data_IF_577084997465
#
_entry.id   IF_577084997465
#
_cell.length_a   1.000
_cell.length_b   1.000
_cell.length_c   1.000
_cell.angle_alpha   90.00
_cell.angle_beta   90.00
_cell.angle_gamma   90.00
#
_symmetry.space_group_name_H-M   'P 1'
#
loop_
_entity.id
_entity.type
_entity.pdbx_description
1 polymer ?
#
# COMPACT_ATOMS: atom_id res chain seq x y z
N UNK A 1 -12.33 3.30 15.14
CA UNK A 1 -13.87 3.17 15.51
C UNK A 1 -13.45 2.15 14.12
N UNK A 2 -14.38 0.89 14.49
CA UNK A 2 -14.07 -0.31 13.92
C UNK A 2 -15.73 -0.99 12.92
N UNK A 3 -15.60 -0.81 11.55
CA UNK A 3 -17.09 -1.29 11.07
C UNK A 3 -18.19 -0.16 11.69
N UNK A 4 -19.36 -0.69 11.49
CA UNK A 4 -20.52 -0.71 11.37
C UNK A 4 -20.67 0.44 13.35
N UNK A 5 -19.44 0.38 14.23
CA UNK A 5 -19.82 0.46 15.79
C UNK A 5 -18.02 0.95 15.93
N UNK A 6 -18.68 1.66 16.95
CA UNK A 6 -16.98 2.09 17.76
C UNK A 6 -16.71 0.87 18.86
N UNK A 7 -15.96 0.23 18.42
CA UNK A 7 -15.10 -0.50 19.48
C UNK A 7 -13.73 0.09 20.14
N UNK A 8 -13.54 -0.01 21.48
CA UNK A 8 -12.03 -0.13 22.18
C UNK A 8 -11.31 -0.85 21.70
N UNK A 9 -10.01 -0.16 20.98
CA UNK A 9 -8.54 -0.55 20.27
C UNK A 9 -8.29 -2.01 21.32
N UNK A 10 -8.76 -1.67 22.49
CA UNK A 10 -8.09 -2.90 23.65
C UNK A 10 -9.08 -4.14 23.37
N UNK A 11 -10.46 -4.35 22.85
CA UNK A 11 -11.52 -5.24 23.65
C UNK A 11 -11.43 -5.79 21.97
N UNK A 12 -10.62 -5.45 20.95
CA UNK A 12 -10.21 -6.46 19.82
C UNK A 12 -9.00 -7.28 20.01
N UNK A 13 -9.39 -8.29 20.01
CA UNK A 13 -8.00 -9.03 19.77
C UNK A 13 -7.41 -9.78 19.02
N UNK A 14 -7.48 -8.96 17.78
CA UNK A 14 -6.94 -9.07 16.96
C UNK A 14 -5.70 -8.86 16.12
N UNK A 15 -4.66 -8.82 15.36
CA UNK A 15 -3.50 -8.26 15.10
C UNK A 15 -4.11 -7.10 14.42
N UNK A 16 -4.21 -6.35 14.97
CA UNK A 16 -4.45 -4.87 14.21
C UNK A 16 -3.18 -3.80 13.73
N UNK A 17 -2.74 -3.91 12.86
CA UNK A 17 -1.57 -2.53 12.65
C UNK A 17 -2.03 -0.89 12.40
N UNK A 18 -1.79 -0.25 13.18
CA UNK A 18 -2.24 1.51 13.08
C UNK A 18 -1.22 2.14 12.40
N UNK A 19 -1.38 2.90 11.83
CA UNK A 19 -0.23 4.00 11.09
C UNK A 19 -0.78 5.02 10.97
N UNK A 20 -0.11 6.51 11.87
CA UNK A 20 -0.46 7.66 12.18
C UNK A 20 0.04 8.42 10.89
N UNK A 21 -0.56 9.36 10.34
CA UNK A 21 -0.53 10.52 9.56
C UNK A 21 1.09 10.86 9.47
N UNK A 22 1.44 11.47 10.72
CA UNK A 22 3.02 11.59 11.09
C UNK A 22 4.00 10.48 10.67
N UNK A 23 3.52 9.31 10.43
CA UNK A 23 4.28 8.22 10.11
C UNK A 23 4.11 8.19 8.40
N UNK A 24 3.25 8.43 7.92
CA UNK A 24 2.37 8.09 6.55
C UNK A 24 3.11 9.08 5.72
N UNK A 25 3.63 10.07 6.36
CA UNK A 25 3.71 11.34 5.40
C UNK A 25 5.68 11.30 5.09
N UNK A 26 5.70 10.68 6.31
CA UNK A 26 8.04 10.78 6.15
C UNK A 26 8.30 10.82 5.08
N UNK A 27 7.99 9.87 4.37
CA UNK A 27 8.51 9.87 2.86
C UNK A 27 8.04 10.39 1.51
N UNK A 28 7.14 11.76 2.04
CA UNK A 28 6.10 12.33 0.77
C UNK A 28 6.20 11.57 -0.04
N UNK A 29 5.05 10.56 -0.05
CA UNK A 29 4.30 9.31 -0.67
C UNK A 29 3.38 10.03 -1.89
N UNK A 30 3.15 9.59 -3.00
CA UNK A 30 2.55 10.21 -3.87
C UNK A 30 0.92 8.99 -3.68
N UNK A 31 1.47 7.96 -3.37
CA UNK A 31 0.00 7.04 -3.28
C UNK A 31 -0.27 6.41 -1.87
N UNK A 32 -1.56 6.25 -1.33
CA UNK A 32 -1.18 5.28 0.11
C UNK A 32 -0.77 4.35 0.35
N UNK A 33 -0.51 3.28 -1.18
CA UNK A 33 0.41 2.09 -1.14
C UNK A 33 1.89 2.48 -0.42
N UNK A 34 2.07 3.44 -1.62
CA UNK A 34 3.39 3.87 -1.14
C UNK A 34 3.72 4.45 0.59
N UNK A 35 2.63 4.69 1.05
CA UNK A 35 2.43 5.38 2.57
C UNK A 35 2.98 4.22 3.18
N UNK A 36 2.48 3.23 3.00
CA UNK A 36 2.26 2.09 3.85
C UNK A 36 3.47 0.96 4.09
N UNK A 37 4.17 1.00 2.87
CA UNK A 37 5.86 0.39 2.26
C UNK A 37 6.78 0.44 3.74
N UNK A 38 6.73 -0.71 4.24
CA UNK A 38 7.69 -1.17 5.22
C UNK A 38 7.13 -0.28 6.88
N UNK A 39 5.82 0.22 6.88
CA UNK A 39 5.29 0.73 7.77
C UNK A 39 4.39 0.02 8.49
N UNK A 40 3.60 -1.38 8.10
CA UNK A 40 2.87 -2.30 8.33
C UNK A 40 3.58 -3.33 8.77
N UNK A 41 3.45 -3.97 9.50
CA UNK A 41 4.26 -5.43 9.67
C UNK A 41 3.34 -6.43 8.95
N UNK A 42 3.99 -7.33 7.94
CA UNK A 42 2.66 -8.49 7.38
C UNK A 42 2.23 -7.71 5.95
N UNK A 43 2.33 -6.18 5.48
CA UNK A 43 1.86 -5.92 4.53
C UNK A 43 2.80 -5.77 3.93
N UNK A 44 2.98 -6.41 2.34
CA UNK A 44 4.09 -6.14 1.32
C UNK A 44 3.32 -5.60 -0.14
N UNK A 45 4.25 -4.10 -0.52
CA UNK A 45 3.95 -3.36 -1.40
C UNK A 45 4.98 -3.60 -2.51
N UNK A 46 4.21 -4.51 -3.36
CA UNK A 46 4.96 -4.42 -4.45
C UNK A 46 4.56 -3.68 -5.85
N UNK A 47 5.30 -3.39 -6.89
CA UNK A 47 5.36 -2.57 -7.25
C UNK A 47 6.04 -0.79 -7.34
N UNK A 48 6.76 -0.66 -8.33
CA UNK A 48 6.75 1.39 -7.93
C UNK A 48 7.31 1.74 -9.31
N UNK A 49 7.18 1.15 -10.44
CA UNK A 49 7.40 1.52 -11.95
C UNK A 49 6.47 2.81 -11.83
N UNK A 50 7.14 3.50 -12.86
CA UNK A 50 6.78 5.00 -13.41
C UNK A 50 5.30 4.58 -13.99
N UNK A 51 4.70 3.83 -14.11
CA UNK A 51 3.73 3.35 -14.85
C UNK A 51 2.74 2.24 -13.86
N UNK A 52 3.14 1.52 -12.92
CA UNK A 52 2.75 0.76 -12.26
C UNK A 52 2.01 1.07 -11.05
N UNK A 53 0.79 0.93 -11.09
CA UNK A 53 -0.09 0.99 -9.61
C UNK A 53 0.91 0.24 -8.47
N UNK A 54 0.76 0.79 -7.34
CA UNK A 54 1.39 -0.45 -6.51
C UNK A 54 0.43 -1.23 -6.12
N UNK A 55 0.67 -2.61 -6.19
CA UNK A 55 0.02 -3.60 -5.53
C UNK A 55 0.18 -4.18 -3.82
N UNK A 56 -0.80 -4.45 -3.11
CA UNK A 56 -0.89 -4.45 -1.62
C UNK A 56 -1.04 -5.59 -1.54
N UNK A 57 -0.32 -6.53 -0.64
CA UNK A 57 -0.75 -7.64 -0.11
C UNK A 57 -0.72 -7.80 1.48
N UNK A 58 -1.57 -8.76 2.02
CA UNK A 58 -1.36 -8.87 3.45
C UNK A 58 -1.40 -10.11 3.78
N UNK A 59 -0.01 -10.66 3.87
CA UNK A 59 0.59 -12.04 5.00
C UNK A 59 0.50 -12.73 3.02
N UNK A 60 1.13 -12.16 2.24
CA UNK A 60 0.88 -13.14 0.88
C UNK A 60 -0.02 -13.62 0.05
N UNK A 61 0.08 -14.48 -0.53
CA UNK A 61 -1.00 -14.16 -1.46
C UNK A 61 -1.70 -15.96 -1.10
N UNK A 62 -2.84 -15.68 -1.05
CA UNK A 62 -4.05 -16.74 -0.23
C UNK A 62 -4.72 -17.74 -1.64
N UNK A 63 -4.82 -17.27 -2.78
CA UNK A 63 -5.51 -17.60 -3.92
C UNK A 63 -4.60 -17.63 -5.18
N UNK A 64 -4.97 -18.70 -5.94
CA UNK A 64 -3.56 -18.41 -7.46
C UNK A 64 -4.87 -18.35 -8.55
N UNK A 65 -6.06 -18.34 -8.12
CA UNK A 65 -7.41 -17.77 -9.30
C UNK A 65 -7.88 -16.62 -8.87
N UNK A 66 -8.24 -16.30 -7.70
CA UNK A 66 -8.81 -15.21 -7.14
C UNK A 66 -7.74 -13.61 -6.87
N UNK A 67 -8.56 -13.03 -7.13
CA UNK A 67 -7.82 -11.38 -6.61
C UNK A 67 -6.94 -11.66 -5.31
N UNK A 68 -5.95 -11.23 -4.92
CA UNK A 68 -5.45 -11.23 -3.71
C UNK A 68 -5.29 -9.78 -3.32
N UNK A 69 -6.25 -8.81 -3.77
CA UNK A 69 -6.36 -7.67 -3.04
C UNK A 69 -6.80 -7.46 -1.52
N UNK A 70 -6.78 -6.82 -1.07
CA UNK A 70 -7.13 -6.23 0.46
C UNK A 70 -8.33 -5.29 0.15
N UNK A 71 -9.32 -5.41 0.99
CA UNK A 71 -10.67 -4.69 0.25
C UNK A 71 -10.39 -3.21 1.51
N UNK A 72 -10.50 -2.10 0.79
CA UNK A 72 -10.36 -0.97 0.93
C UNK A 72 -11.87 -0.63 1.74
N UNK A 73 -11.29 0.48 2.87
CA UNK A 73 -12.67 0.93 3.25
C UNK A 73 -12.06 2.64 4.05
N UNK A 74 -12.39 4.00 3.51
CA UNK A 74 -12.70 4.67 3.72
C UNK A 74 -13.63 5.64 4.05
N UNK A 75 -13.61 5.84 5.49
CA UNK A 75 -14.40 6.48 6.77
C UNK A 75 -15.66 5.60 6.73
N UNK A 76 -15.43 4.31 6.44
CA UNK A 76 -16.47 3.41 7.02
C UNK A 76 -17.25 2.94 5.44
N UNK A 77 -16.97 3.50 4.05
CA UNK A 77 -17.81 3.15 3.20
C UNK A 77 -16.07 2.05 2.49
N UNK A 78 -16.83 0.75 1.86
CA UNK A 78 -15.90 -0.17 1.72
C UNK A 78 -16.05 0.16 -0.08
N UNK A 79 -14.81 0.56 -0.25
CA UNK A 79 -14.49 0.91 -1.84
C UNK A 79 -13.36 -0.09 -2.67
N UNK A 80 -13.97 -0.23 -3.89
CA UNK A 80 -14.09 -1.40 -5.21
C UNK A 80 -12.73 -0.56 -6.06
N UNK A 81 -11.44 -0.99 -6.03
CA UNK A 81 -10.36 -0.25 -7.17
C UNK A 81 -9.34 0.09 -6.11
N UNK A 82 -8.38 0.64 -6.82
CA UNK A 82 -7.22 1.64 -6.27
C UNK A 82 -7.11 2.39 -5.01
N UNK A 83 -6.53 2.78 -4.53
CA UNK A 83 -6.12 3.71 -3.55
C UNK A 83 -6.49 5.05 -4.42
N UNK A 84 -6.03 5.47 -5.53
CA UNK A 84 -5.51 6.67 -6.58
C UNK A 84 -7.11 7.47 -5.95
N UNK A 85 -7.40 7.12 -5.02
CA UNK A 85 -9.21 8.17 -5.06
C UNK A 85 -9.00 9.43 -3.77
N UNK A 86 -7.63 9.04 -2.88
CA UNK A 86 -7.60 9.45 -1.30
C UNK A 86 -6.05 10.25 -1.55
N UNK A 87 -5.75 11.33 -1.23
CA UNK A 87 -4.86 12.02 -1.22
C UNK A 87 -4.14 11.50 0.10
N UNK A 88 -2.94 11.11 0.21
CA UNK A 88 -2.17 10.80 1.07
C UNK A 88 -1.96 11.51 2.03
N UNK A 89 -2.46 12.82 1.97
CA UNK A 89 -2.18 14.25 2.70
C UNK A 89 -3.38 14.54 3.73
N UNK A 90 -4.25 14.17 3.18
CA UNK A 90 -5.68 13.98 3.87
C UNK A 90 -5.97 12.74 5.24
N UNK A 91 -5.27 12.07 4.84
CA UNK A 91 -5.44 10.81 5.61
C UNK A 91 -4.77 10.99 7.21
N UNK A 92 -5.70 10.98 8.15
CA UNK A 92 -5.77 10.74 9.57
C UNK A 92 -5.24 9.52 10.04
N UNK A 93 -5.64 8.51 9.31
CA UNK A 93 -4.75 7.27 10.19
C UNK A 93 -4.85 5.69 8.78
N UNK A 94 -4.16 5.52 9.15
CA UNK A 94 -4.64 3.63 8.22
C UNK A 94 -4.07 2.90 9.56
N UNK A 95 -5.63 1.99 9.19
CA UNK A 95 -6.18 0.73 10.46
C UNK A 95 -5.58 -0.59 9.21
N UNK A 96 -4.79 -1.50 9.76
CA UNK A 96 -5.10 -2.80 8.59
C UNK A 96 -5.40 -4.01 9.53
N UNK A 97 -6.47 -4.37 9.18
CA UNK A 97 -7.20 -5.40 9.22
C UNK A 97 -6.49 -6.91 9.15
N UNK A 98 -6.01 -7.89 10.00
CA UNK A 98 -5.31 -8.69 9.19
C UNK A 98 -5.83 -10.36 9.73
N UNK A 99 -6.77 -10.25 10.68
CA UNK A 99 -7.24 -11.38 11.66
C UNK A 99 -8.47 -11.83 10.80
N UNK A 100 -8.80 -12.88 10.52
CA UNK A 100 -10.42 -13.31 10.36
C UNK A 100 -11.88 -13.01 11.27
N UNK A 101 -11.41 -12.90 12.34
CA UNK A 101 -11.99 -12.10 13.35
C UNK A 101 -12.04 -10.59 13.31
N UNK A 102 -11.38 -9.98 12.92
CA UNK A 102 -11.20 -8.76 12.87
C UNK A 102 -11.83 -8.40 11.48
N UNK A 103 -11.86 -9.00 10.64
CA UNK A 103 -12.28 -8.98 9.17
C UNK A 103 -13.83 -9.26 8.63
N UNK A 104 -14.21 -10.06 9.86
CA UNK A 104 -15.61 -11.35 9.92
C UNK A 104 -16.28 -10.07 9.37
N UNK A 105 -16.63 -8.85 9.77
CA UNK A 105 -17.81 -7.70 9.29
C UNK A 105 -17.89 -7.22 8.22
N UNK A 106 -17.21 -7.31 7.29
CA UNK A 106 -16.39 -7.42 5.81
C UNK A 106 -17.11 -8.52 4.89
N UNK A 107 -17.23 -9.40 5.54
CA UNK A 107 -17.90 -10.79 5.37
C UNK A 107 -17.08 -11.26 4.25
N UNK A 108 -17.06 -12.26 3.60
CA UNK A 108 -16.30 -12.74 1.95
C UNK A 108 -15.21 -11.71 1.62
N UNK A 109 -15.81 -10.49 1.27
CA UNK A 109 -14.70 -9.27 0.60
C UNK A 109 -13.74 -9.04 1.67
N UNK A 110 -13.70 -9.01 2.60
CA UNK A 110 -12.33 -9.65 3.60
C UNK A 110 -11.32 -9.81 4.34
N UNK A 111 -11.59 -11.06 3.24
CA UNK A 111 -10.91 -12.94 3.53
C UNK A 111 -9.52 -12.64 3.00
N UNK A 112 -8.79 -11.32 2.08
CA UNK A 112 -7.52 -10.72 2.20
C UNK A 112 -7.21 -10.12 2.75
N UNK A 113 -8.11 -9.62 3.98
CA UNK A 113 -7.43 -8.38 4.96
C UNK A 113 -8.38 -7.06 4.88
N UNK A 114 -8.47 -6.10 5.77
CA UNK A 114 -9.14 -5.25 5.15
C UNK A 114 -8.34 -3.51 5.68
N UNK A 115 -8.38 -2.87 4.82
CA UNK A 115 -7.63 -1.71 5.06
C UNK A 115 -8.32 -0.03 5.41
N UNK A 116 -8.25 -0.15 6.77
CA UNK A 116 -9.26 1.04 6.92
C UNK A 116 -8.55 2.41 6.68
N UNK A 117 -9.01 3.68 6.00
CA UNK A 117 -8.49 4.66 5.93
C UNK A 117 -9.47 5.69 6.68
N UNK A 118 -9.01 6.30 7.73
CA UNK A 118 -9.73 7.08 8.20
C UNK A 118 -8.76 8.73 8.01
N UNK A 119 -9.92 9.56 7.18
CA UNK A 119 -9.28 10.65 6.83
C UNK A 119 -9.65 11.85 7.79
N UNK A 120 -8.83 12.75 7.85
CA UNK A 120 -8.73 14.71 8.11
C UNK A 120 -10.29 14.78 8.28
N UNK A 121 -10.71 15.15 9.70
CA UNK A 121 -12.31 15.81 9.55
C UNK A 121 -11.56 17.48 9.77
N UNK A 122 -12.77 18.37 9.30
CA UNK A 122 -12.60 19.66 9.56
C UNK A 122 -12.96 19.84 11.37
N UNK A 123 -12.62 20.78 12.32
CA UNK A 123 -12.74 20.93 13.82
C UNK A 123 -14.00 22.04 13.11
N UNK A 124 -15.29 22.39 13.73
CA UNK A 124 -16.02 23.63 13.56
C UNK A 124 -15.23 24.60 14.48
N UNK A 125 -15.60 25.65 13.60
CA UNK A 125 -14.94 26.96 14.28
C UNK A 125 -13.54 27.22 13.97
N UNK A 126 -12.52 26.55 13.15
CA UNK A 126 -11.30 26.51 12.89
C UNK A 126 -11.42 26.18 11.27
N UNK A 127 -10.57 27.42 10.72
CA UNK A 127 -10.14 27.11 9.52
C UNK A 127 -8.40 26.76 9.20
N UNK A 128 -7.94 25.73 9.09
CA UNK A 128 -6.72 25.25 9.10
C UNK A 128 -6.42 25.45 7.48
N UNK A 129 -5.52 25.89 7.12
CA UNK A 129 -5.29 26.38 5.42
C UNK A 129 -3.74 25.31 5.65
N UNK A 130 -3.46 24.35 4.84
CA UNK A 130 -1.96 23.81 5.05
C UNK A 130 -1.67 23.81 3.62
N UNK A 131 -0.14 23.93 3.33
CA UNK A 131 -0.03 23.87 2.02
C UNK A 131 1.12 23.24 2.05
N UNK A 132 1.06 22.26 1.10
CA UNK A 132 2.30 20.97 0.98
C UNK A 132 2.96 20.97 -0.08
N UNK A 133 4.06 21.45 -0.53
CA UNK A 133 4.54 21.13 -1.68
C UNK A 133 5.95 20.24 -1.93
N UNK A 134 6.35 19.30 -2.70
CA UNK A 134 7.44 19.10 -2.99
C UNK A 134 8.02 18.65 -4.71
N UNK A 135 9.46 19.36 -4.61
CA UNK A 135 9.81 18.65 -6.16
C UNK A 135 10.25 17.68 -6.18
N UNK A 136 10.29 16.39 -7.30
CA UNK A 136 10.84 15.67 -7.10
C UNK A 136 11.28 15.32 -8.70
N UNK A 137 13.20 15.23 -8.89
CA UNK A 137 13.23 14.61 -9.93
C UNK A 137 13.64 13.55 -10.06
N UNK A 138 13.19 12.96 -11.15
CA UNK A 138 13.37 11.13 -10.73
C UNK A 138 14.54 11.50 -12.70
N UNK A 139 15.60 10.40 -12.11
CA UNK A 139 16.20 10.34 -14.01
C UNK A 139 15.98 8.74 -13.61
N UNK A 140 15.89 8.16 -14.85
CA UNK A 140 16.14 6.94 -15.29
C UNK A 140 17.37 6.36 -15.36
N UNK A 141 17.75 5.66 -14.93
CA UNK A 141 19.39 4.88 -14.69
C UNK A 141 19.33 3.80 -15.63
N UNK A 142 19.23 3.32 -16.75
CA UNK A 142 19.10 2.09 -17.28
C UNK A 142 20.32 1.22 -17.57
N UNK A 143 20.52 0.85 -16.32
CA UNK A 143 22.01 0.53 -16.18
C UNK A 143 22.02 -1.32 -17.17
N UNK A 144 20.51 -1.42 -17.83
CA UNK A 144 20.99 -2.52 -18.39
C UNK A 144 21.37 -2.44 -20.16
N UNK A 145 22.95 -2.32 -20.37
CA UNK A 145 22.86 -2.20 -21.59
C UNK A 145 23.05 -3.78 -22.39
N UNK A 146 22.28 -3.54 -23.12
CA UNK A 146 22.31 -4.47 -24.41
C UNK A 146 23.44 -4.59 -25.18
N UNK A 147 23.62 -6.00 -25.10
CA UNK A 147 25.08 -6.46 -26.02
C UNK A 147 24.72 -6.58 -26.91
N UNK A 148 25.45 -5.58 -28.21
CA UNK A 148 25.56 -5.79 -29.46
C UNK A 148 25.93 -7.21 -29.97
N UNK A 149 25.96 -7.64 -31.05
CA UNK A 149 25.92 -9.25 -31.74
C UNK A 149 27.45 -9.76 -31.64
N UNK A 150 27.93 -8.88 -31.12
CA UNK A 150 29.61 -9.37 -31.53
C UNK A 150 30.01 -9.85 -29.76
N UNK A 151 29.74 -8.85 -29.14
CA UNK A 151 29.65 -9.21 -27.36
C UNK A 151 28.20 -10.22 -27.05
N UNK A 152 27.74 -10.49 -27.52
CA UNK A 152 26.77 -11.59 -27.07
C UNK A 152 27.29 -12.84 -27.91
N UNK A 153 27.74 -13.09 -29.00
CA UNK A 153 28.64 -14.11 -29.82
C UNK A 153 29.82 -14.65 -28.41
N UNK A 154 30.81 -13.17 -28.52
CA UNK A 154 31.77 -13.69 -27.37
C UNK A 154 31.44 -14.12 -25.76
N UNK A 155 30.27 -13.55 -25.62
CA UNK A 155 29.53 -14.87 -24.61
C UNK A 155 28.89 -15.57 -24.36
N UNK A 156 28.55 -16.13 -25.61
CA UNK A 156 28.20 -17.45 -25.74
C UNK A 156 29.78 -18.74 -25.86
N UNK A 157 30.57 -17.89 -26.60
CA UNK A 157 32.18 -18.70 -26.75
C UNK A 157 32.46 -18.89 -25.28
N UNK A 158 32.59 -17.96 -24.37
CA UNK A 158 33.18 -18.17 -22.73
C UNK A 158 32.08 -19.00 -22.16
N UNK A 159 30.76 -18.90 -22.28
CA UNK A 159 29.78 -19.80 -21.51
C UNK A 159 30.60 -21.51 -22.49
N UNK A 160 30.52 -21.74 -23.36
CA UNK A 160 30.44 -23.05 -24.19
C UNK A 160 32.22 -23.58 -23.29
N UNK A 161 32.95 -22.56 -22.83
CA UNK A 161 34.14 -22.89 -22.40
C UNK A 161 34.42 -23.49 -21.22
N UNK A 162 33.00 -23.11 -20.43
CA UNK A 162 33.13 -23.26 -18.49
C UNK A 162 32.17 -24.67 -18.31
N UNK A 163 32.00 -24.94 -19.69
CA UNK A 163 31.32 -26.44 -19.30
C UNK A 163 32.50 -27.30 -20.10
#
# INVERSE_FOLDING_TARGET
MVGYGSVKKRDLTGAITQVKSENLMATAPTTIQEALRGKAAGVMVAGSGLNESPMIRIRGNRSISASNDPLFVIDGVPVNGGMDVVNPADVASIEVLKDASATAIYGARGANGVILVTTKKGESGKVNVEYSGYLSIGKVDNYRRVRNGAEYLEYLREAERSY
#
